data_IF_002763708706
#
_entry.id   IF_002763708706
#
_cell.length_a   1.000
_cell.length_b   1.000
_cell.length_c   1.000
_cell.angle_alpha   90.00
_cell.angle_beta   90.00
_cell.angle_gamma   90.00
#
_symmetry.space_group_name_H-M   'P 1'
#
loop_
_entity.id
_entity.type
_entity.pdbx_description
1 polymer ?
#
# COMPACT_ATOMS: atom_id res chain seq x y z
N UNK A 1 10.48 57.69 1.62
CA UNK A 1 11.52 56.96 0.00
C UNK A 1 12.27 56.16 0.73
N UNK A 2 12.35 55.12 0.22
CA UNK A 2 11.50 54.59 -1.25
C UNK A 2 11.26 53.26 -0.95
N UNK A 3 10.70 52.86 -1.89
CA UNK A 3 9.33 51.49 -1.92
C UNK A 3 10.64 50.24 -2.40
N UNK A 4 9.79 49.12 -1.30
CA UNK A 4 10.53 47.83 -1.87
C UNK A 4 9.07 47.49 -2.06
N UNK A 5 8.53 46.75 -3.59
CA UNK A 5 7.67 46.05 -4.12
C UNK A 5 6.53 45.20 -3.56
N UNK A 6 5.14 45.40 -3.32
CA UNK A 6 4.52 44.22 -2.97
C UNK A 6 4.74 42.99 -4.04
N UNK A 7 4.66 41.69 -3.94
CA UNK A 7 4.78 40.43 -4.53
C UNK A 7 4.52 39.16 -3.57
N UNK A 8 3.33 38.89 -3.64
CA UNK A 8 2.76 37.47 -2.89
C UNK A 8 1.57 37.39 -2.25
N UNK A 9 1.05 38.12 -2.68
CA UNK A 9 -1.00 38.00 -1.96
C UNK A 9 -1.78 38.03 -2.69
N UNK A 10 -1.65 37.62 -4.57
CA UNK A 10 -2.49 36.99 -5.04
C UNK A 10 -2.57 36.20 -6.26
N UNK A 11 -2.31 34.95 -5.21
CA UNK A 11 -2.11 33.57 -6.80
C UNK A 11 -2.83 32.50 -5.99
N UNK A 12 -3.74 32.58 -4.99
CA UNK A 12 -5.00 31.53 -4.66
C UNK A 12 -6.12 31.73 -5.67
N UNK A 13 -6.60 30.08 -5.89
CA UNK A 13 -7.49 29.90 -7.04
C UNK A 13 -8.05 29.99 -6.98
N UNK A 14 -9.41 30.59 -7.31
CA UNK A 14 -10.76 31.34 -7.36
C UNK A 14 -11.13 30.17 -6.32
N UNK A 15 -11.35 29.14 -6.49
CA UNK A 15 -11.69 27.90 -5.70
C UNK A 15 -11.30 27.97 -4.06
N UNK A 16 -10.14 28.09 -4.00
CA UNK A 16 -9.53 28.05 -2.90
C UNK A 16 -10.33 29.60 -2.26
N UNK A 17 -10.20 31.05 -2.67
CA UNK A 17 -10.95 32.13 -2.52
C UNK A 17 -12.35 31.92 -2.13
N UNK A 18 -13.16 30.53 -2.57
CA UNK A 18 -14.79 30.64 -2.81
C UNK A 18 -15.03 29.87 -0.94
N UNK A 19 -13.66 28.84 -1.15
CA UNK A 19 -13.43 28.08 -0.27
C UNK A 19 -13.43 28.60 1.57
N UNK A 20 -11.95 29.90 0.64
CA UNK A 20 -12.05 30.61 2.32
C UNK A 20 -13.10 31.92 2.78
N UNK A 21 -13.84 31.94 2.10
CA UNK A 21 -15.37 32.85 2.07
C UNK A 21 -16.32 32.25 2.71
N UNK A 22 -16.47 30.98 2.38
CA UNK A 22 -17.32 29.46 2.81
C UNK A 22 -16.51 29.52 4.30
N UNK A 23 -15.45 29.36 4.36
CA UNK A 23 -15.32 29.18 6.07
C UNK A 23 -15.31 29.98 7.12
N UNK A 24 -15.41 31.35 6.67
CA UNK A 24 -15.39 32.69 6.96
C UNK A 24 -17.07 33.42 7.57
N UNK A 25 -18.07 32.70 6.33
CA UNK A 25 -19.36 33.03 6.51
C UNK A 25 -20.61 32.57 7.22
N UNK A 26 -19.88 31.51 7.91
CA UNK A 26 -20.73 30.28 8.57
C UNK A 26 -21.49 31.23 9.29
N UNK A 27 -20.93 31.82 10.24
CA UNK A 27 -21.83 32.83 11.68
C UNK A 27 -22.87 33.49 10.53
N UNK A 28 -22.62 34.34 9.93
CA UNK A 28 -23.57 35.28 8.92
C UNK A 28 -25.10 33.83 8.22
N UNK A 29 -24.34 32.93 7.59
CA UNK A 29 -25.48 32.07 7.14
C UNK A 29 -26.26 31.02 7.99
N UNK A 30 -26.01 31.35 9.51
CA UNK A 30 -26.47 30.42 10.68
C UNK A 30 -27.99 31.41 11.05
N UNK A 31 -27.86 33.12 10.48
CA UNK A 31 -29.25 33.67 10.70
C UNK A 31 -29.83 33.42 9.67
N UNK A 32 -29.61 32.83 8.34
CA UNK A 32 -30.31 32.48 7.33
C UNK A 32 -31.56 31.77 7.40
N UNK A 33 -32.83 32.28 7.19
CA UNK A 33 -33.97 31.15 7.96
C UNK A 33 -34.49 30.29 7.00
N UNK A 34 -33.62 29.93 6.12
CA UNK A 34 -33.92 28.88 5.01
C UNK A 34 -33.25 28.03 4.78
N UNK A 35 -33.33 26.43 4.50
CA UNK A 35 -32.39 25.64 4.49
C UNK A 35 -31.22 25.68 2.76
N UNK A 36 -30.09 25.69 3.13
CA UNK A 36 -28.99 26.19 2.14
C UNK A 36 -29.10 25.17 1.01
N UNK A 37 -28.77 24.68 -0.02
CA UNK A 37 -28.60 23.60 -0.65
C UNK A 37 -27.71 24.04 -1.65
N UNK A 38 -26.12 23.05 -1.68
CA UNK A 38 -25.34 23.50 -2.56
C UNK A 38 -25.21 21.67 -3.27
N UNK A 39 -25.84 22.31 -4.59
CA UNK A 39 -25.59 21.29 -5.79
C UNK A 39 -23.99 21.61 -6.71
N UNK A 40 -23.11 20.44 -5.38
CA UNK A 40 -21.73 20.23 -6.10
C UNK A 40 -21.25 18.87 -6.62
N UNK A 41 -20.27 19.62 -7.36
CA UNK A 41 -19.51 17.60 -7.84
C UNK A 41 -18.73 17.06 -6.64
N UNK A 42 -18.40 15.74 -6.90
CA UNK A 42 -17.87 15.15 -5.71
C UNK A 42 -16.54 15.82 -5.48
N UNK A 43 -15.99 16.09 -6.35
CA UNK A 43 -14.37 16.93 -6.03
C UNK A 43 -14.91 18.45 -5.43
N UNK A 44 -15.47 18.72 -5.55
CA UNK A 44 -15.75 20.35 -4.77
C UNK A 44 -16.83 19.78 -3.59
N UNK A 45 -17.48 18.48 -3.10
CA UNK A 45 -17.59 18.29 -2.11
C UNK A 45 -16.99 17.89 -0.69
N UNK A 46 -15.65 17.08 -1.49
CA UNK A 46 -14.53 16.28 -1.00
C UNK A 46 -13.59 17.49 -0.23
N UNK A 47 -13.71 18.84 -0.93
CA UNK A 47 -12.58 20.12 -0.39
C UNK A 47 -13.25 20.89 0.49
N UNK A 48 -14.89 20.92 0.23
CA UNK A 48 -15.33 21.66 1.51
C UNK A 48 -15.13 21.21 2.75
N UNK A 49 -14.94 20.06 3.05
CA UNK A 49 -14.60 19.24 4.20
C UNK A 49 -13.63 19.72 4.81
N UNK A 50 -12.71 19.47 3.52
CA UNK A 50 -10.76 19.99 3.99
C UNK A 50 -10.74 21.55 3.95
N UNK A 51 -11.17 22.54 3.05
CA UNK A 51 -10.64 23.71 3.00
C UNK A 51 -11.48 24.87 3.67
N UNK A 52 -12.95 24.20 3.64
CA UNK A 52 -13.96 24.90 4.63
C UNK A 52 -14.61 24.07 5.88
N UNK A 53 -13.52 23.49 7.13
CA UNK A 53 -14.20 22.62 7.62
C UNK A 53 -15.21 23.02 8.30
N UNK A 54 -15.32 24.23 9.13
CA UNK A 54 -16.31 24.93 10.10
C UNK A 54 -17.47 25.16 9.39
N UNK A 55 -17.57 25.36 8.02
CA UNK A 55 -18.87 25.37 7.07
C UNK A 55 -19.68 23.92 6.99
N UNK A 56 -18.55 23.28 6.57
CA UNK A 56 -18.48 21.98 6.42
C UNK A 56 -19.57 21.21 7.56
N UNK A 57 -19.11 21.51 8.71
CA UNK A 57 -19.68 20.77 10.27
C UNK A 57 -20.55 21.33 10.51
N UNK A 58 -21.70 21.99 9.94
CA UNK A 58 -22.97 22.62 9.96
C UNK A 58 -23.81 22.16 8.48
N UNK A 59 -23.39 20.68 7.97
CA UNK A 59 -24.28 20.14 7.29
C UNK A 59 -25.20 19.28 7.69
N UNK A 60 -26.16 19.73 7.49
CA UNK A 60 -27.29 17.97 7.57
C UNK A 60 -27.62 16.59 6.95
N UNK A 61 -26.91 17.18 6.07
CA UNK A 61 -26.69 15.44 5.20
C UNK A 61 -25.95 15.93 3.74
N UNK A 62 -25.57 14.56 3.13
CA UNK A 62 -25.23 14.81 1.73
C UNK A 62 -25.97 13.78 1.20
N UNK A 63 -26.48 14.35 -0.13
CA UNK A 63 -27.47 13.47 -0.87
C UNK A 63 -26.86 13.56 -1.98
N UNK A 64 -26.12 11.93 -2.93
CA UNK A 64 -26.08 11.87 -3.89
C UNK A 64 -26.89 11.37 -4.62
N UNK A 65 -27.08 12.21 -5.91
CA UNK A 65 -28.33 12.14 -7.04
C UNK A 65 -27.13 11.28 -8.30
N UNK A 66 -28.02 10.10 -8.92
CA UNK A 66 -27.67 9.31 -9.96
C UNK A 66 -28.52 9.54 -10.91
N UNK A 67 -28.11 10.05 -12.12
CA UNK A 67 -28.22 10.60 -13.38
C UNK A 67 -28.48 8.79 -13.85
N UNK A 68 -30.16 8.78 -14.69
CA UNK A 68 -29.91 7.51 -15.12
C UNK A 68 -29.25 7.99 -16.67
N UNK A 69 -28.94 6.75 -17.08
CA UNK A 69 -27.96 6.82 -18.12
C UNK A 69 -28.45 7.12 -19.55
N UNK A 70 -28.11 8.95 -19.64
CA UNK A 70 -28.70 9.37 -21.23
C UNK A 70 -27.01 8.90 -22.45
N UNK A 71 -28.09 8.84 -23.35
CA UNK A 71 -27.29 8.01 -25.15
C UNK A 71 -26.16 9.72 -24.84
N UNK A 72 -24.98 9.15 -25.35
CA UNK A 72 -23.57 9.95 -25.35
C UNK A 72 -24.23 11.12 -26.87
N UNK A 73 -23.77 12.14 -25.98
CA UNK A 73 -23.48 13.39 -26.98
C UNK A 73 -22.38 14.30 -26.28
N UNK A 74 -21.45 14.23 -27.43
CA UNK A 74 -20.66 15.71 -27.45
C UNK A 74 -19.60 15.89 -26.69
N UNK A 75 -18.40 15.50 -27.21
CA UNK A 75 -16.86 15.53 -26.49
C UNK A 75 -16.67 17.23 -26.69
N UNK A 76 -15.69 17.24 -25.06
CA UNK A 76 -14.68 18.46 -25.20
C UNK A 76 -13.61 17.70 -24.33
N UNK A 77 -12.65 17.69 -25.62
CA UNK A 77 -10.92 17.21 -24.98
C UNK A 77 -10.92 18.31 -24.59
N UNK A 78 -9.89 18.56 -23.14
CA UNK A 78 -8.59 18.24 -22.64
C UNK A 78 -8.21 18.41 -21.57
N UNK A 79 -7.42 17.41 -21.51
CA UNK A 79 -5.86 16.99 -21.06
C UNK A 79 -6.05 17.20 -18.78
N UNK A 80 -6.07 16.73 -18.28
CA UNK A 80 -6.56 15.63 -16.74
C UNK A 80 -4.99 15.59 -16.89
N UNK A 81 -3.96 16.38 -16.03
CA UNK A 81 -3.01 16.19 -15.55
C UNK A 81 -3.21 15.39 -13.95
N UNK A 82 -2.64 14.27 -14.26
CA UNK A 82 -2.94 12.69 -13.78
C UNK A 82 -1.96 13.22 -11.93
N UNK A 83 -2.88 13.30 -11.12
CA UNK A 83 -1.88 12.76 -9.33
C UNK A 83 -2.63 12.28 -8.50
N UNK A 84 -1.91 11.08 -7.95
CA UNK A 84 -2.55 9.85 -7.37
C UNK A 84 -3.76 9.87 -6.31
N UNK A 85 -4.38 9.37 -6.43
CA UNK A 85 -5.47 8.39 -5.29
C UNK A 85 -5.12 6.99 -5.46
N UNK A 86 -4.78 6.19 -4.31
CA UNK A 86 -5.42 6.36 -2.97
C UNK A 86 -4.87 5.41 -1.96
N UNK A 87 -4.04 6.41 -1.04
CA UNK A 87 -3.65 5.51 0.48
C UNK A 87 -4.81 5.69 1.30
N UNK A 88 -5.54 4.43 1.95
CA UNK A 88 -6.55 4.90 3.16
C UNK A 88 -6.09 6.07 4.40
N UNK A 89 -6.72 6.95 4.41
CA UNK A 89 -6.90 7.89 5.54
C UNK A 89 -5.70 8.64 5.82
N UNK A 90 -4.32 8.86 5.11
CA UNK A 90 -3.56 9.49 5.37
C UNK A 90 -3.13 11.07 4.93
N UNK A 91 -4.08 11.74 5.66
CA UNK A 91 -3.95 13.37 5.28
C UNK A 91 -5.01 14.34 5.93
N UNK A 92 -5.33 13.68 6.90
CA UNK A 92 -5.59 15.14 8.51
C UNK A 92 -4.52 14.48 9.31
N UNK A 93 -3.12 14.57 8.80
CA UNK A 93 -2.33 14.86 10.37
C UNK A 93 -2.05 16.28 10.87
N UNK A 94 -2.43 16.49 11.75
CA UNK A 94 -2.20 17.18 12.80
C UNK A 94 -1.04 16.83 13.02
N UNK A 95 0.01 17.45 12.58
CA UNK A 95 1.68 17.56 13.20
C UNK A 95 1.54 16.98 14.63
N UNK A 96 3.21 16.28 14.45
CA UNK A 96 2.47 14.66 15.82
C UNK A 96 2.60 15.62 16.80
N UNK A 97 3.36 16.14 17.05
CA UNK A 97 3.73 17.57 18.57
C UNK A 97 2.70 18.45 18.52
N UNK A 98 1.18 18.68 17.95
CA UNK A 98 -0.16 19.04 17.87
C UNK A 98 -0.85 17.90 18.35
N UNK A 99 -0.57 17.10 17.78
CA UNK A 99 -1.59 15.75 18.64
C UNK A 99 -1.23 14.98 20.26
N UNK A 100 0.50 15.18 20.32
CA UNK A 100 0.76 15.12 21.56
C UNK A 100 0.42 16.14 22.39
N UNK A 101 0.72 17.47 22.36
CA UNK A 101 0.02 18.35 22.74
C UNK A 101 -1.75 18.54 22.89
N UNK A 102 -2.18 18.04 22.30
CA UNK A 102 -4.06 17.65 22.72
C UNK A 102 -4.14 16.71 23.72
N UNK A 103 -3.19 15.59 22.92
CA UNK A 103 -3.24 13.97 24.60
C UNK A 103 -3.09 14.81 25.87
N UNK A 104 -1.56 15.34 25.84
CA UNK A 104 -1.31 16.03 27.56
C UNK A 104 -2.52 17.22 27.69
N UNK A 105 -3.43 17.81 26.80
CA UNK A 105 -4.40 18.84 27.55
C UNK A 105 -5.15 17.85 28.33
N UNK A 106 -5.61 16.96 27.19
CA UNK A 106 -7.21 15.92 27.97
C UNK A 106 -6.25 15.19 28.90
N UNK A 107 -5.47 14.49 29.20
CA UNK A 107 -5.00 14.00 30.20
C UNK A 107 -4.84 14.83 31.42
N UNK A 108 -4.54 15.90 31.50
CA UNK A 108 -4.51 16.62 32.25
C UNK A 108 -5.62 17.01 32.89
N UNK A 109 -6.91 16.97 32.17
CA UNK A 109 -8.35 16.97 32.84
C UNK A 109 -9.19 15.97 33.12
N UNK A 110 -8.14 14.73 33.08
CA UNK A 110 -8.13 12.95 33.61
C UNK A 110 -9.56 12.77 32.92
N UNK A 111 -10.06 13.42 31.68
CA UNK A 111 -11.21 12.70 30.83
C UNK A 111 -11.04 11.94 30.56
N UNK A 112 -11.22 10.24 30.92
CA UNK A 112 -12.00 9.51 29.96
C UNK A 112 -13.26 9.96 28.65
N UNK A 113 -12.58 9.97 28.01
CA UNK A 113 -13.82 10.29 26.51
C UNK A 113 -13.44 9.86 25.45
N UNK A 114 -14.09 9.99 24.46
CA UNK A 114 -14.26 9.01 23.41
C UNK A 114 -12.99 9.63 22.46
N UNK A 115 -12.87 10.99 22.69
CA UNK A 115 -12.33 11.94 22.27
C UNK A 115 -10.80 11.81 22.14
N UNK A 116 -10.47 11.19 23.95
CA UNK A 116 -9.23 10.95 24.26
C UNK A 116 -8.57 9.81 23.29
N UNK A 117 -9.34 9.08 23.64
CA UNK A 117 -9.19 7.16 22.92
C UNK A 117 -8.61 7.40 21.25
N UNK A 118 -9.86 8.23 20.60
CA UNK A 118 -9.19 8.56 19.23
C UNK A 118 -8.11 9.22 19.23
N UNK A 119 -7.52 10.39 19.92
CA UNK A 119 -6.57 11.03 20.00
C UNK A 119 -5.18 9.91 20.16
N UNK A 120 -5.36 9.10 21.03
CA UNK A 120 -4.20 8.29 21.33
C UNK A 120 -4.17 6.91 20.14
N UNK A 121 -5.25 6.96 19.16
CA UNK A 121 -5.09 5.92 17.83
C UNK A 121 -4.68 6.92 17.15
N UNK A 122 -5.23 8.04 16.47
CA UNK A 122 -3.77 9.31 15.95
C UNK A 122 -2.83 9.01 15.83
N UNK A 123 -2.08 9.20 17.68
CA UNK A 123 -0.78 9.63 17.73
C UNK A 123 -0.07 8.08 17.04
N UNK A 124 -0.53 6.84 18.05
CA UNK A 124 -0.18 6.04 17.51
C UNK A 124 -0.02 5.48 15.94
N UNK A 125 -0.92 5.87 15.24
CA UNK A 125 -0.71 5.93 13.47
C UNK A 125 0.17 6.75 13.25
N UNK A 126 0.45 7.93 13.42
CA UNK A 126 1.19 8.98 13.11
C UNK A 126 2.74 8.47 13.48
N UNK A 127 2.76 7.70 14.75
CA UNK A 127 4.29 7.02 14.94
C UNK A 127 4.50 5.89 14.05
N UNK A 128 3.27 5.32 13.73
CA UNK A 128 3.53 3.93 13.06
C UNK A 128 3.52 4.04 11.47
N UNK A 129 3.37 5.51 11.25
CA UNK A 129 3.70 6.38 9.80
C UNK A 129 5.27 6.48 9.10
N UNK A 130 5.74 6.84 10.50
CA UNK A 130 7.43 7.46 10.78
C UNK A 130 7.68 6.22 10.37
N UNK A 131 7.23 5.32 11.24
CA UNK A 131 8.07 3.82 10.84
C UNK A 131 7.94 3.51 9.74
N UNK A 132 7.27 3.21 9.15
CA UNK A 132 6.94 2.65 7.49
C UNK A 132 7.66 3.96 6.52
N UNK A 133 7.56 4.74 6.95
CA UNK A 133 8.48 5.92 5.42
C UNK A 133 9.62 5.97 5.76
N UNK A 134 10.35 5.31 6.96
CA UNK A 134 11.80 5.81 7.43
C UNK A 134 11.94 6.87 7.97
N UNK A 135 11.37 7.40 8.54
CA UNK A 135 11.21 9.32 8.95
C UNK A 135 11.93 8.80 10.41
N UNK A 136 12.34 8.18 10.73
CA UNK A 136 12.36 7.97 12.18
C UNK A 136 14.09 8.27 12.94
N UNK A 137 14.40 9.02 14.23
CA UNK A 137 15.42 8.84 14.52
C UNK A 137 15.56 8.37 15.33
N UNK A 138 14.75 7.30 15.85
CA UNK A 138 15.05 6.09 17.08
C UNK A 138 13.89 4.91 17.01
N UNK A 139 14.34 4.26 15.71
CA UNK A 139 13.50 3.30 15.57
C UNK A 139 12.62 2.49 16.57
N UNK A 140 12.88 2.22 17.23
CA UNK A 140 12.81 1.21 19.10
C UNK A 140 11.73 1.95 19.55
N UNK A 141 12.46 3.31 20.07
CA UNK A 141 12.00 4.25 20.51
C UNK A 141 10.02 4.44 20.12
N UNK A 142 10.19 5.14 18.64
CA UNK A 142 9.06 5.68 18.51
C UNK A 142 8.18 4.27 17.83
N UNK A 143 8.35 3.25 17.86
CA UNK A 143 7.94 1.92 17.92
C UNK A 143 6.97 1.58 19.36
N UNK A 144 7.80 1.19 20.36
CA UNK A 144 7.69 0.88 21.58
C UNK A 144 6.43 2.46 21.98
N UNK A 145 6.31 3.50 21.51
CA UNK A 145 5.63 4.85 21.80
C UNK A 145 4.26 4.14 20.88
N UNK A 146 4.31 3.79 19.63
CA UNK A 146 3.23 3.27 18.47
C UNK A 146 2.33 2.47 19.60
N UNK A 147 3.24 1.29 19.87
CA UNK A 147 2.30 0.24 20.94
C UNK A 147 1.57 0.93 22.11
N UNK A 148 2.36 1.93 22.72
CA UNK A 148 1.90 2.61 24.03
C UNK A 148 0.77 2.86 23.63
N UNK A 149 0.36 3.55 22.74
CA UNK A 149 -0.46 4.64 22.42
C UNK A 149 -1.71 3.97 21.28
N UNK A 150 -1.52 2.79 21.37
CA UNK A 150 -2.36 1.71 20.43
C UNK A 150 -3.36 1.07 22.00
N UNK A 151 -2.58 0.40 22.64
CA UNK A 151 -2.66 0.19 23.92
C UNK A 151 -3.84 0.91 24.84
N UNK A 152 -3.34 2.20 25.11
CA UNK A 152 -3.98 3.59 25.93
C UNK A 152 -5.25 3.63 24.89
N UNK A 153 -5.22 3.90 23.89
CA UNK A 153 -6.55 3.85 22.69
C UNK A 153 -7.43 2.62 22.93
N UNK A 154 -7.07 1.13 23.08
CA UNK A 154 -7.71 -0.22 22.73
C UNK A 154 -8.71 0.15 24.96
N UNK A 155 -7.94 0.55 25.63
CA UNK A 155 -8.17 0.06 26.82
C UNK A 155 -8.95 1.30 27.23
N UNK A 156 -9.43 2.67 26.66
CA UNK A 156 -10.63 3.71 27.08
C UNK A 156 -11.65 2.89 25.81
N UNK A 157 -11.07 2.55 24.59
CA UNK A 157 -12.14 2.71 24.09
C UNK A 157 -13.06 0.58 24.64
N UNK A 158 -12.42 -0.20 25.32
CA UNK A 158 -13.29 -1.27 26.20
C UNK A 158 -13.73 -0.75 27.12
N UNK A 159 -13.25 0.53 27.92
CA UNK A 159 -13.92 1.24 28.71
C UNK A 159 -14.98 1.94 28.64
N UNK A 160 -15.39 2.14 27.50
CA UNK A 160 -16.85 2.91 26.69
C UNK A 160 -16.81 2.20 26.02
N UNK A 161 -17.08 0.71 25.85
CA UNK A 161 -18.07 0.04 24.94
C UNK A 161 -17.72 0.19 23.38
N UNK A 162 -16.67 1.29 22.60
CA UNK A 162 -16.82 1.55 21.58
C UNK A 162 -16.17 0.73 20.55
N UNK A 163 -16.92 -0.69 20.55
CA UNK A 163 -16.83 -1.71 19.61
C UNK A 163 -16.29 -1.71 17.68
N UNK A 164 -16.53 -0.79 17.28
CA UNK A 164 -15.99 -0.26 16.17
C UNK A 164 -14.54 0.67 16.28
N UNK A 165 -14.27 1.72 17.25
CA UNK A 165 -13.13 1.72 17.18
C UNK A 165 -12.38 0.64 17.78
N UNK A 166 -12.75 0.04 18.91
CA UNK A 166 -11.22 -1.07 19.38
C UNK A 166 -10.79 -1.55 17.99
N UNK A 167 -11.99 -2.52 16.54
CA UNK A 167 -11.83 -3.02 15.58
C UNK A 167 -10.85 -2.08 14.95
N UNK A 168 -10.83 -0.88 14.61
CA UNK A 168 -9.59 0.02 13.91
C UNK A 168 -8.50 0.01 14.80
N UNK A 169 -8.63 0.28 16.04
CA UNK A 169 -7.28 0.24 16.51
C UNK A 169 -6.39 -1.33 16.77
N UNK A 170 -7.43 -2.38 16.90
CA UNK A 170 -6.55 -3.95 16.56
C UNK A 170 -5.93 -3.81 14.99
N UNK A 171 -6.97 -3.94 13.98
CA UNK A 171 -6.43 -3.40 12.86
C UNK A 171 -4.39 -2.74 12.58
N UNK A 172 -5.03 -1.94 13.30
CA UNK A 172 -3.58 -0.72 13.59
C UNK A 172 -2.49 -1.33 14.39
N UNK A 173 -2.99 -2.06 15.42
CA UNK A 173 -2.06 -3.09 15.93
C UNK A 173 -1.70 -4.18 14.95
N UNK A 174 -2.15 -4.71 14.26
CA UNK A 174 -1.85 -5.53 13.24
C UNK A 174 -0.88 -5.31 12.28
N UNK A 175 -1.51 -3.51 11.74
CA UNK A 175 -0.54 -3.84 10.30
C UNK A 175 0.81 -3.16 10.81
N UNK A 176 0.90 -2.67 11.95
CA UNK A 176 2.08 -2.10 13.14
C UNK A 176 2.99 -3.13 13.29
N UNK A 177 2.33 -4.12 13.57
CA UNK A 177 2.87 -5.49 14.06
C UNK A 177 3.50 -6.53 12.90
N UNK A 178 2.71 -6.58 11.33
CA UNK A 178 3.32 -6.82 10.50
C UNK A 178 4.12 -5.85 10.39
N UNK A 179 4.08 -4.86 9.50
CA UNK A 179 5.62 -3.78 8.91
C UNK A 179 6.80 -4.28 10.28
N UNK A 180 6.68 -4.20 11.39
CA UNK A 180 7.46 -4.18 12.25
C UNK A 180 8.38 -5.77 12.08
N UNK A 181 7.28 -6.49 11.72
CA UNK A 181 8.11 -8.26 11.57
C UNK A 181 9.10 -7.98 9.93
N UNK A 182 8.86 -6.90 9.21
CA UNK A 182 9.86 -6.74 7.96
C UNK A 182 11.09 -6.35 8.22
N UNK A 183 11.31 -5.60 9.25
CA UNK A 183 12.48 -4.55 9.67
C UNK A 183 12.82 -5.79 10.72
N UNK A 184 12.65 -6.60 11.20
CA UNK A 184 13.08 -7.63 12.63
C UNK A 184 14.38 -8.41 11.79
N UNK A 185 15.41 -7.83 11.74
CA UNK A 185 16.79 -8.76 11.27
C UNK A 185 16.76 -10.52 12.19
N UNK A 186 16.24 -9.85 13.40
CA UNK A 186 15.95 -11.73 14.49
C UNK A 186 14.89 -12.61 14.44
N UNK A 187 15.38 -13.34 13.64
CA UNK A 187 14.29 -14.46 13.04
C UNK A 187 13.34 -14.95 14.48
N UNK A 188 13.52 -14.70 15.82
CA UNK A 188 12.64 -15.07 16.57
C UNK A 188 11.69 -13.66 16.71
N UNK A 189 12.14 -12.84 16.52
CA UNK A 189 11.66 -11.33 16.91
C UNK A 189 10.42 -10.98 15.36
N UNK A 190 10.83 -11.64 14.41
CA UNK A 190 10.15 -11.44 13.23
C UNK A 190 8.78 -12.71 13.37
N UNK A 191 8.93 -13.55 13.68
CA UNK A 191 8.07 -14.57 13.66
C UNK A 191 7.01 -14.25 14.80
N UNK A 192 7.43 -13.74 15.68
CA UNK A 192 6.50 -13.22 17.00
C UNK A 192 5.57 -12.37 16.91
N UNK A 193 6.22 -11.47 15.92
CA UNK A 193 5.56 -10.01 15.01
C UNK A 193 4.37 -10.49 14.20
N UNK A 194 4.67 -11.81 13.57
CA UNK A 194 3.94 -12.44 12.83
C UNK A 194 3.00 -13.03 13.17
N UNK A 195 2.75 -13.63 14.45
CA UNK A 195 1.27 -13.80 15.32
C UNK A 195 1.25 -13.13 16.04
N UNK A 196 1.59 -12.25 16.42
CA UNK A 196 0.51 -10.89 16.69
C UNK A 196 0.23 -10.55 15.60
N UNK A 197 0.55 -10.25 14.59
CA UNK A 197 -0.10 -9.53 13.97
C UNK A 197 -1.34 -10.24 13.01
N UNK A 198 -1.19 -11.52 13.26
CA UNK A 198 -2.41 -12.75 12.85
C UNK A 198 -3.56 -12.65 14.32
N UNK A 199 -3.01 -12.30 15.65
CA UNK A 199 -3.93 -12.54 16.50
C UNK A 199 -4.91 -11.01 16.13
N UNK A 200 -4.40 -10.20 16.25
CA UNK A 200 -5.00 -8.66 16.11
C UNK A 200 -5.88 -8.52 15.10
N UNK A 201 -5.49 -8.79 14.02
CA UNK A 201 -6.49 -9.40 13.05
C UNK A 201 -7.61 -10.40 12.82
N UNK A 202 -7.59 -11.13 13.51
CA UNK A 202 -8.52 -12.31 13.80
C UNK A 202 -9.21 -11.53 14.46
N UNK A 203 -8.74 -10.92 15.97
CA UNK A 203 -9.75 -9.66 16.99
C UNK A 203 -10.71 -8.96 16.34
N UNK A 204 -10.09 -8.03 15.47
CA UNK A 204 -10.46 -7.35 14.37
C UNK A 204 -12.11 -7.95 13.66
N UNK A 205 -11.46 -8.67 12.98
CA UNK A 205 -12.83 -10.01 12.29
C UNK A 205 -13.95 -9.82 13.22
N UNK A 206 -14.20 -10.06 14.45
CA UNK A 206 -14.86 -10.17 15.36
C UNK A 206 -16.08 -9.42 15.30
N UNK A 207 -15.99 -7.78 15.22
CA UNK A 207 -16.70 -6.95 14.57
C UNK A 207 -16.86 -6.56 13.38
N UNK A 208 -16.27 -6.42 12.41
CA UNK A 208 -15.64 -6.63 11.24
C UNK A 208 -16.44 -7.21 10.97
N UNK A 209 -17.54 -7.66 10.53
CA UNK A 209 -18.36 -8.99 9.54
C UNK A 209 -18.46 -8.83 8.30
N UNK A 210 -18.29 -9.89 7.40
CA UNK A 210 -19.39 -9.02 6.01
C UNK A 210 -20.06 -8.37 5.75
N UNK A 211 -21.33 -8.36 6.89
CA UNK A 211 -22.63 -7.93 6.55
C UNK A 211 -22.54 -6.18 7.26
N UNK A 212 -21.62 -6.03 8.11
CA UNK A 212 -21.86 -4.79 8.65
C UNK A 212 -20.60 -3.69 8.14
N UNK A 213 -19.58 -4.37 7.83
CA UNK A 213 -18.71 -3.55 7.42
C UNK A 213 -17.59 -4.21 6.34
N UNK A 214 -18.48 -4.60 5.14
CA UNK A 214 -18.19 -5.32 3.79
C UNK A 214 -16.35 -5.05 3.27
N UNK A 215 -16.43 -3.61 3.48
CA UNK A 215 -15.08 -2.91 3.22
C UNK A 215 -13.90 -3.08 4.56
N UNK A 216 -14.07 -2.89 5.91
CA UNK A 216 -13.50 -3.39 6.52
C UNK A 216 -12.37 -4.52 6.72
N UNK A 217 -14.08 -5.78 6.60
CA UNK A 217 -13.80 -7.22 6.62
C UNK A 217 -12.93 -7.31 4.83
N UNK A 218 -12.97 -6.99 4.29
CA UNK A 218 -12.14 -7.35 3.21
C UNK A 218 -10.65 -6.78 3.45
N UNK A 219 -10.65 -5.08 3.36
CA UNK A 219 -9.52 -5.01 4.10
C UNK A 219 -8.70 -6.13 5.22
N UNK A 220 -9.26 -6.47 5.94
CA UNK A 220 -8.89 -6.95 7.03
C UNK A 220 -8.28 -8.48 6.72
N UNK A 221 -9.20 -8.87 6.06
CA UNK A 221 -9.12 -10.31 5.09
C UNK A 221 -7.78 -10.23 4.55
N UNK A 222 -7.47 -9.36 3.71
CA UNK A 222 -6.37 -8.87 2.86
C UNK A 222 -5.09 -9.09 3.53
N UNK A 223 -5.05 -8.33 4.44
CA UNK A 223 -4.55 -8.23 5.30
C UNK A 223 -3.97 -9.50 6.69
N UNK A 224 -4.72 -10.28 6.12
CA UNK A 224 -4.75 -11.47 7.42
C UNK A 224 -3.72 -12.51 6.52
N UNK A 225 -4.39 -12.67 5.30
CA UNK A 225 -4.05 -13.25 4.20
C UNK A 225 -2.22 -13.01 3.48
N UNK A 226 -2.07 -11.84 3.63
CA UNK A 226 -0.67 -11.09 3.94
C UNK A 226 0.36 -11.83 4.68
N UNK A 227 -0.25 -11.58 5.81
CA UNK A 227 0.22 -12.05 7.26
C UNK A 227 0.67 -13.73 7.08
N UNK A 228 -0.49 -14.65 6.72
CA UNK A 228 -0.32 -15.80 6.32
C UNK A 228 0.85 -15.99 5.07
N UNK A 229 0.86 -15.58 4.46
CA UNK A 229 1.60 -15.78 3.55
C UNK A 229 3.40 -15.25 3.58
N UNK A 230 3.53 -14.53 4.80
CA UNK A 230 4.57 -13.99 5.22
C UNK A 230 4.92 -15.21 6.39
N UNK A 231 3.65 -15.83 7.30
CA UNK A 231 4.23 -16.76 8.61
C UNK A 231 5.29 -17.54 8.47
N UNK A 232 5.96 -17.86 9.27
CA UNK A 232 7.26 -18.21 9.70
C UNK A 232 6.89 -20.02 10.19
N UNK A 233 5.76 -19.47 11.14
CA UNK A 233 5.50 -20.70 11.92
C UNK A 233 4.63 -21.63 11.33
N UNK A 234 4.74 -23.10 11.59
CA UNK A 234 3.69 -23.98 10.52
C UNK A 234 4.19 -24.44 9.49
N UNK A 235 3.54 -25.36 9.00
CA UNK A 235 3.40 -25.77 7.87
C UNK A 235 3.10 -24.54 6.77
N UNK A 236 4.63 -24.40 5.76
CA UNK A 236 4.21 -23.42 4.85
C UNK A 236 3.28 -23.47 3.57
N UNK A 237 2.97 -24.88 3.26
CA UNK A 237 1.68 -25.19 2.69
C UNK A 237 0.43 -24.65 3.21
N UNK A 238 0.01 -24.87 4.46
CA UNK A 238 -1.34 -24.72 4.77
C UNK A 238 -1.26 -23.25 5.14
N UNK A 239 0.00 -22.39 5.64
CA UNK A 239 -0.26 -21.07 5.36
C UNK A 239 -0.75 -20.30 3.71
N UNK A 240 0.00 -20.87 2.92
CA UNK A 240 0.16 -20.50 1.27
C UNK A 240 -1.69 -20.45 1.53
N UNK A 241 -1.83 -21.86 1.92
CA UNK A 241 -3.38 -22.47 1.64
C UNK A 241 -4.69 -21.32 2.08
N UNK A 242 -4.05 -20.86 3.27
CA UNK A 242 -5.00 -20.06 3.87
C UNK A 242 -4.93 -18.84 3.74
N UNK A 243 -3.76 -18.20 3.15
CA UNK A 243 -3.43 -16.84 2.69
C UNK A 243 -4.47 -16.95 1.05
N UNK A 244 -3.89 -17.84 0.42
CA UNK A 244 -5.12 -17.77 -0.70
C UNK A 244 -6.54 -17.87 -0.47
N UNK A 245 -7.02 -18.41 0.63
CA UNK A 245 -8.55 -18.57 0.74
C UNK A 245 -8.95 -16.95 1.71
N UNK A 246 -7.93 -16.32 2.23
CA UNK A 246 -8.22 -15.08 2.74
C UNK A 246 -8.24 -13.69 1.10
N UNK A 247 -7.37 -14.10 0.85
CA UNK A 247 -7.25 -13.29 -0.73
C UNK A 247 -8.62 -13.27 -1.25
N UNK A 248 -8.75 -14.78 -1.69
CA UNK A 248 -10.19 -15.05 -2.11
C UNK A 248 -11.46 -14.42 -1.49
N UNK A 249 -11.47 -14.07 -0.16
CA UNK A 249 -12.78 -13.83 0.61
C UNK A 249 -12.46 -12.57 0.62
N UNK A 250 -10.98 -11.78 0.81
CA UNK A 250 -11.43 -10.50 0.55
C UNK A 250 -11.83 -9.22 -0.73
N UNK A 251 -11.56 -10.68 -1.76
CA UNK A 251 -12.43 -10.30 -3.89
C UNK A 251 -13.63 -10.76 -3.79
N UNK A 252 -14.44 -10.93 -2.87
CA UNK A 252 -15.94 -11.20 -2.93
C UNK A 252 -16.20 -9.70 -2.53
N UNK A 253 -15.83 -8.59 -2.18
CA UNK A 253 -16.21 -7.46 -1.77
C UNK A 253 -15.22 -6.33 -2.42
N UNK A 254 -14.01 -6.53 -2.84
CA UNK A 254 -13.22 -6.02 -3.74
C UNK A 254 -13.09 -6.50 -5.11
N UNK A 255 -14.45 -5.99 -5.82
CA UNK A 255 -14.58 -6.11 -7.17
C UNK A 255 -13.45 -5.07 -8.21
N UNK A 256 -13.72 -5.76 -9.14
CA UNK A 256 -13.06 -4.68 -10.19
C UNK A 256 -14.02 -3.71 -10.60
N UNK A 257 -15.36 -3.64 -10.69
CA UNK A 257 -16.26 -2.24 -10.27
C UNK A 257 -16.16 -1.28 -8.98
N UNK A 258 -16.59 -2.03 -8.26
CA UNK A 258 -16.72 -1.04 -7.02
C UNK A 258 -15.23 -0.66 -6.24
N UNK A 259 -14.09 -1.40 -6.54
CA UNK A 259 -12.64 -1.29 -5.69
C UNK A 259 -11.70 -1.29 -7.13
N UNK A 260 -11.40 -0.81 -7.88
CA UNK A 260 -10.48 -1.41 -8.98
C UNK A 260 -9.09 -1.50 -8.30
N UNK A 261 -8.55 -0.79 -7.61
CA UNK A 261 -7.25 -0.75 -6.64
C UNK A 261 -7.06 -1.72 -6.00
N UNK A 262 -8.11 -1.71 -4.99
CA UNK A 262 -7.65 -2.44 -3.70
C UNK A 262 -7.91 -4.33 -4.51
N UNK A 263 -8.82 -4.33 -5.15
CA UNK A 263 -9.21 -5.72 -5.95
C UNK A 263 -7.71 -5.98 -6.97
N UNK A 264 -6.92 -5.05 -7.77
CA UNK A 264 -6.08 -5.47 -8.40
C UNK A 264 -4.75 -5.85 -7.28
N UNK A 265 -4.77 -5.17 -6.50
CA UNK A 265 -3.20 -5.41 -5.17
C UNK A 265 -3.89 -6.56 -4.58
N UNK A 266 -4.72 -6.91 -4.85
CA UNK A 266 -5.60 -8.18 -3.69
C UNK A 266 -5.01 -9.42 -4.95
N UNK A 267 -5.27 -9.37 -6.03
CA UNK A 267 -4.85 -10.19 -7.45
C UNK A 267 -3.78 -10.84 -7.48
N UNK A 268 -2.45 -9.06 -7.25
CA UNK A 268 -1.31 -9.29 -7.10
C UNK A 268 -0.85 -10.08 -5.99
N UNK A 269 -1.33 -10.43 -4.65
CA UNK A 269 -1.40 -10.80 -3.78
C UNK A 269 -1.50 -12.19 -3.83
N UNK A 270 -2.08 -12.37 -4.82
CA UNK A 270 -3.29 -13.74 -4.60
C UNK A 270 -2.16 -14.41 -5.58
N UNK A 271 -1.85 -13.95 -7.12
CA UNK A 271 -1.07 -14.88 -7.79
C UNK A 271 0.34 -14.78 -6.93
N UNK A 272 1.14 -13.86 -6.44
CA UNK A 272 2.14 -14.76 -5.37
C UNK A 272 1.54 -15.42 -4.69
N UNK A 273 1.06 -15.81 -3.62
CA UNK A 273 0.64 -17.33 -3.05
C UNK A 273 0.83 -17.94 -4.12
N UNK A 274 -0.32 -18.49 -4.95
CA UNK A 274 -0.18 -19.07 -5.99
C UNK A 274 1.10 -19.54 -6.90
N UNK A 275 2.22 -18.46 -6.88
CA UNK A 275 3.50 -18.74 -7.72
C UNK A 275 4.12 -19.19 -6.71
N UNK A 276 3.73 -19.27 -5.20
CA UNK A 276 4.69 -19.99 -4.18
C UNK A 276 3.60 -21.43 -3.52
N UNK A 277 2.24 -21.47 -3.91
CA UNK A 277 2.03 -22.27 -3.44
C UNK A 277 2.97 -24.01 -3.71
N UNK A 278 2.80 -24.94 -2.70
CA UNK A 278 3.48 -26.17 -2.92
C UNK A 278 2.43 -27.16 -3.31
N UNK A 279 0.98 -27.32 -2.69
CA UNK A 279 0.25 -28.12 -2.95
C UNK A 279 -0.46 -27.63 -4.19
N UNK A 280 -0.47 -29.40 -5.45
CA UNK A 280 -1.56 -29.09 -6.15
C UNK A 280 -0.26 -29.47 -7.57
N UNK A 281 -1.24 -29.22 -8.64
CA UNK A 281 -0.09 -28.71 -9.97
C UNK A 281 1.28 -28.02 -9.80
N UNK A 282 2.08 -27.60 -10.11
CA UNK A 282 3.01 -26.45 -9.90
C UNK A 282 3.18 -25.70 -11.34
N UNK A 283 2.12 -26.63 -12.67
CA UNK A 283 2.07 -25.88 -13.91
C UNK A 283 0.75 -25.06 -13.63
N UNK A 284 -0.27 -25.49 -12.83
CA UNK A 284 -1.55 -24.81 -12.93
C UNK A 284 -1.66 -23.95 -11.82
N UNK A 285 -1.09 -23.97 -10.85
CA UNK A 285 -0.46 -22.85 -9.88
C UNK A 285 -0.04 -21.62 -10.71
N UNK A 286 1.40 -21.78 -11.32
CA UNK A 286 1.79 -20.65 -12.06
C UNK A 286 0.65 -20.01 -13.66
N UNK A 287 0.44 -21.34 -14.50
CA UNK A 287 -0.74 -20.28 -14.93
C UNK A 287 -1.75 -19.53 -14.25
N UNK A 288 -2.32 -20.36 -13.05
CA UNK A 288 -3.45 -18.81 -12.55
C UNK A 288 -2.88 -17.93 -12.02
N UNK A 289 -1.28 -17.83 -11.37
CA UNK A 289 -0.56 -16.55 -10.76
C UNK A 289 -0.21 -15.62 -12.42
N UNK A 290 -0.07 -16.29 -13.15
CA UNK A 290 0.21 -15.66 -14.44
C UNK A 290 -1.18 -14.56 -15.00
N UNK A 291 -1.85 -15.56 -15.29
CA UNK A 291 -3.52 -14.64 -15.12
C UNK A 291 -3.53 -13.87 -14.26
N UNK A 292 -3.96 -13.58 -12.83
CA UNK A 292 -3.95 -13.35 -11.67
C UNK A 292 -3.00 -11.44 -12.26
N UNK A 293 -1.92 -11.83 -12.32
CA UNK A 293 -0.82 -10.54 -12.81
C UNK A 293 -1.17 -10.08 -13.61
N UNK A 294 -1.75 -10.26 -14.93
CA UNK A 294 -2.53 -10.22 -15.83
C UNK A 294 -3.65 -8.84 -15.78
N UNK A 295 -4.70 -9.46 -14.73
CA UNK A 295 -5.77 -8.97 -14.46
C UNK A 295 -5.01 -7.70 -13.66
N UNK A 296 -4.04 -7.91 -12.51
CA UNK A 296 -3.99 -6.81 -11.72
C UNK A 296 -3.58 -5.79 -12.58
N UNK A 297 -2.45 -5.95 -13.82
CA UNK A 297 -1.60 -4.93 -14.72
C UNK A 297 -3.51 -4.28 -15.41
N UNK A 298 -4.89 -5.01 -15.38
CA UNK A 298 -5.62 -4.47 -16.54
C UNK A 298 -5.65 -2.86 -15.39
N UNK A 299 -5.38 -3.15 -14.18
CA UNK A 299 -5.94 -1.54 -13.25
C UNK A 299 -4.10 -1.08 -13.18
N UNK A 300 -3.09 -1.59 -12.57
CA UNK A 300 -2.29 -0.83 -12.25
C UNK A 300 -1.44 -0.70 -13.22
N UNK A 301 -1.61 0.66 -14.39
CA UNK A 301 -0.76 0.87 -15.03
C UNK A 301 0.43 1.70 -14.56
N UNK A 302 1.39 2.01 -16.13
CA UNK A 302 2.85 2.58 -15.87
C UNK A 302 2.17 4.41 -15.16
N UNK A 303 1.27 4.44 -15.62
CA UNK A 303 1.00 5.72 -15.73
C UNK A 303 -0.11 6.69 -14.24
N UNK A 304 -1.06 5.29 -13.68
CA UNK A 304 -1.43 5.70 -12.74
C UNK A 304 -0.65 5.21 -11.72
N UNK A 305 -0.23 3.89 -11.52
CA UNK A 305 0.44 3.44 -10.07
C UNK A 305 1.92 2.89 -11.11
N UNK A 306 2.61 3.91 -10.83
CA UNK A 306 3.99 3.12 -12.20
C UNK A 306 5.08 2.48 -11.04
N UNK A 307 5.10 2.84 -9.49
CA UNK A 307 5.61 1.62 -8.26
C UNK A 307 4.73 -0.04 -8.26
N UNK A 308 3.64 -0.18 -8.36
CA UNK A 308 2.64 -0.89 -8.08
C UNK A 308 2.75 -2.01 -9.44
N UNK A 309 2.80 -1.13 -10.66
CA UNK A 309 2.78 -1.80 -11.88
C UNK A 309 4.26 -2.33 -12.03
N UNK A 310 5.35 -1.83 -11.72
CA UNK A 310 6.41 -2.17 -11.76
C UNK A 310 6.95 -3.19 -10.85
N UNK A 311 6.41 -3.93 -9.85
CA UNK A 311 6.51 -4.81 -9.13
C UNK A 311 5.40 -6.00 -9.22
N UNK A 312 4.24 -5.53 -9.93
CA UNK A 312 3.65 -6.83 -10.84
C UNK A 312 4.16 -7.19 -11.79
N UNK A 313 5.35 -6.47 -13.11
CA UNK A 313 6.00 -6.73 -14.18
C UNK A 313 6.90 -7.91 -13.51
N UNK A 314 7.66 -7.05 -12.16
CA UNK A 314 8.72 -8.63 -11.82
C UNK A 314 8.47 -9.29 -11.20
N UNK A 315 6.95 -9.42 -10.58
CA UNK A 315 6.35 -10.39 -10.64
C UNK A 315 5.51 -11.50 -11.53
N UNK A 316 5.17 -11.12 -12.38
CA UNK A 316 4.98 -11.56 -13.58
C UNK A 316 6.25 -12.13 -14.03
N UNK A 317 6.80 -11.45 -14.44
CA UNK A 317 8.52 -12.15 -15.32
C UNK A 317 8.68 -13.54 -14.17
N UNK A 318 8.94 -13.04 -12.73
CA UNK A 318 9.39 -14.34 -12.13
C UNK A 318 8.46 -15.71 -12.73
N UNK A 319 7.46 -15.13 -12.65
CA UNK A 319 6.37 -16.20 -12.75
C UNK A 319 6.57 -17.17 -14.45
N UNK A 320 6.90 -16.05 -15.39
CA UNK A 320 7.13 -16.42 -16.60
C UNK A 320 8.44 -17.73 -16.38
N UNK A 321 9.63 -16.81 -15.81
CA UNK A 321 10.96 -17.82 -15.84
C UNK A 321 10.85 -18.80 -15.19
N UNK A 322 9.96 -18.80 -14.23
CA UNK A 322 9.35 -20.71 -13.64
C UNK A 322 8.47 -21.04 -14.64
N UNK A 323 7.52 -20.59 -15.48
CA UNK A 323 6.60 -21.46 -16.16
C UNK A 323 6.89 -22.52 -16.67
N UNK A 324 6.23 -23.67 -16.28
CA UNK A 324 6.63 -24.69 -17.37
C UNK A 324 5.60 -25.29 -18.50
N UNK A 325 4.62 -24.27 -18.46
CA UNK A 325 3.78 -24.60 -19.96
C UNK A 325 4.51 -24.37 -20.94
N UNK A 326 4.37 -24.55 -22.21
CA UNK A 326 4.53 -23.65 -23.32
C UNK A 326 6.37 -23.98 -23.65
N UNK A 327 6.99 -23.07 -24.90
CA UNK A 327 8.05 -23.06 -24.92
C UNK A 327 8.53 -22.44 -24.26
N UNK A 328 9.68 -22.82 -23.60
CA UNK A 328 10.94 -22.49 -22.65
C UNK A 328 11.23 -21.10 -23.13
N UNK A 329 11.50 -21.27 -24.67
CA UNK A 329 12.59 -20.06 -25.00
C UNK A 329 11.25 -18.81 -24.90
N UNK A 330 10.20 -18.75 -25.29
CA UNK A 330 8.81 -18.02 -25.35
C UNK A 330 8.69 -17.43 -23.86
N UNK A 331 8.83 -18.50 -22.96
CA UNK A 331 8.81 -18.14 -21.44
C UNK A 331 10.09 -17.17 -20.88
N UNK A 332 10.98 -17.34 -21.37
CA UNK A 332 12.25 -16.65 -20.51
C UNK A 332 12.15 -15.26 -21.69
N UNK A 333 11.80 -15.21 -23.15
CA UNK A 333 11.35 -13.76 -23.65
C UNK A 333 10.33 -13.07 -23.40
N UNK A 334 9.19 -13.87 -22.70
CA UNK A 334 8.01 -12.73 -21.56
C UNK A 334 8.67 -11.93 -20.50
N UNK A 335 9.51 -13.21 -19.69
CA UNK A 335 10.52 -12.76 -18.35
C UNK A 335 11.38 -11.89 -18.73
N UNK A 336 11.83 -11.73 -19.68
CA UNK A 336 12.55 -10.50 -20.13
C UNK A 336 12.08 -9.25 -20.43
N UNK A 337 11.38 -9.20 -21.43
CA UNK A 337 10.49 -8.42 -21.50
C UNK A 337 9.58 -7.41 -20.16
N UNK A 338 9.13 -8.29 -19.08
CA UNK A 338 8.19 -7.77 -17.85
C UNK A 338 9.49 -7.79 -16.81
N UNK A 339 10.57 -7.70 -16.96
CA UNK A 339 11.78 -7.32 -15.72
C UNK A 339 11.82 -6.04 -16.34
N UNK A 340 12.38 -6.08 -17.96
CA UNK A 340 13.25 -4.73 -18.40
C UNK A 340 11.80 -3.67 -18.01
N UNK A 341 10.63 -4.23 -18.61
CA UNK A 341 9.13 -2.91 -18.41
C UNK A 341 9.67 -2.30 -16.97
N UNK A 342 9.61 -2.91 -15.97
CA UNK A 342 9.97 -2.76 -14.12
C UNK A 342 11.40 -1.96 -14.23
N UNK A 343 12.49 -2.32 -14.71
CA UNK A 343 13.32 -1.61 -14.80
C UNK A 343 13.21 -0.12 -15.22
N UNK A 344 12.38 0.34 -15.76
CA UNK A 344 11.13 1.86 -16.40
C UNK A 344 11.27 2.82 -14.80
N UNK A 345 10.66 2.18 -13.91
CA UNK A 345 10.72 2.44 -12.92
C UNK A 345 11.11 2.25 -11.69
N UNK A 346 11.69 1.01 -11.48
CA UNK A 346 12.76 0.86 -10.58
C UNK A 346 13.90 1.19 -11.08
N UNK A 347 14.60 2.09 -10.71
CA UNK A 347 16.04 2.64 -10.85
C UNK A 347 16.27 2.46 -9.44
N UNK A 348 18.21 2.40 -9.86
CA UNK A 348 19.29 2.27 -8.53
C UNK A 348 18.68 3.70 -7.38
N UNK A 349 18.49 5.13 -8.45
CA UNK A 349 18.29 5.95 -7.57
C UNK A 349 16.56 6.01 -6.60
N UNK A 350 15.84 5.49 -6.99
CA UNK A 350 14.75 5.66 -6.47
C UNK A 350 14.06 4.62 -5.85
N UNK A 351 14.72 3.47 -6.25
CA UNK A 351 14.32 1.53 -5.65
C UNK A 351 15.46 1.03 -5.68
N UNK A 352 16.58 1.33 -5.03
CA UNK A 352 17.70 1.00 -4.68
C UNK A 352 17.24 -0.88 -4.83
N UNK A 353 16.68 -1.04 -3.87
CA UNK A 353 16.36 -2.53 -2.83
C UNK A 353 15.32 -3.02 -3.74
N UNK A 354 14.91 -2.39 -4.71
CA UNK A 354 14.01 -3.57 -6.37
C UNK A 354 14.93 -3.29 -7.56
N UNK A 355 15.39 -2.23 -7.37
CA UNK A 355 16.24 -2.74 -8.80
C UNK A 355 17.18 -3.41 -8.76
N UNK A 356 17.82 -3.63 -7.62
CA UNK A 356 18.96 -4.87 -7.78
C UNK A 356 18.39 -6.01 -7.94
N UNK A 357 16.98 -6.41 -6.80
CA UNK A 357 16.69 -7.76 -7.41
C UNK A 357 15.96 -8.24 -8.57
N UNK A 358 15.39 -6.97 -9.33
CA UNK A 358 14.87 -7.28 -10.66
C UNK A 358 16.35 -7.33 -11.14
N UNK A 359 17.39 -6.89 -11.13
CA UNK A 359 18.50 -7.21 -11.88
C UNK A 359 19.27 -8.53 -11.63
N UNK A 360 19.01 -8.92 -10.59
CA UNK A 360 19.69 -10.01 -10.18
C UNK A 360 18.55 -11.29 -10.99
N UNK A 361 17.54 -10.71 -11.15
CA UNK A 361 16.38 -12.12 -11.67
C UNK A 361 16.79 -11.71 -13.04
N UNK A 362 17.05 -10.64 -13.78
CA UNK A 362 16.74 -10.38 -14.99
C UNK A 362 18.13 -11.15 -15.57
N UNK A 363 19.56 -10.92 -14.82
CA UNK A 363 20.59 -11.88 -15.16
C UNK A 363 20.59 -13.39 -15.43
N UNK A 364 19.27 -13.84 -14.56
CA UNK A 364 19.17 -15.47 -14.37
C UNK A 364 18.71 -15.31 -15.43
N UNK A 365 17.86 -14.49 -16.25
CA UNK A 365 16.75 -14.90 -17.30
C UNK A 365 17.79 -14.82 -18.73
N UNK A 366 18.45 -13.78 -18.49
CA UNK A 366 19.60 -13.85 -19.31
C UNK A 366 20.72 -14.90 -19.73
N UNK A 367 20.86 -15.59 -18.88
CA UNK A 367 21.64 -16.61 -18.36
C UNK A 367 21.13 -17.91 -18.77
N UNK A 368 20.00 -17.83 -18.54
CA UNK A 368 19.09 -19.34 -19.07
C UNK A 368 18.24 -18.79 -20.67
N UNK A 369 18.95 -17.98 -21.66
CA UNK A 369 17.95 -17.39 -22.65
C UNK A 369 18.42 -18.52 -23.65
N UNK A 370 17.54 -18.85 -24.27
CA UNK A 370 17.88 -19.55 -25.50
C UNK A 370 18.23 -18.70 -26.98
N UNK A 371 17.46 -17.73 -27.36
CA UNK A 371 17.36 -17.16 -27.93
C UNK A 371 18.16 -15.97 -28.15
N UNK A 372 19.17 -15.58 -29.02
CA UNK A 372 19.68 -15.05 -29.63
C UNK A 372 21.12 -15.11 -29.61
N UNK A 373 22.65 -14.68 -29.35
CA UNK A 373 23.85 -15.21 -29.77
C UNK A 373 24.32 -15.15 -27.66
N UNK A 374 24.48 -16.78 -27.62
CA UNK A 374 24.85 -17.17 -26.18
C UNK A 374 25.92 -16.01 -25.41
N UNK A 375 26.77 -15.08 -26.35
CA UNK A 375 28.01 -14.57 -25.99
C UNK A 375 27.27 -13.39 -25.71
N UNK A 376 26.32 -12.64 -25.92
CA UNK A 376 25.92 -11.60 -25.93
C UNK A 376 24.80 -11.82 -24.53
N UNK A 377 24.05 -13.11 -24.65
CA UNK A 377 23.31 -13.31 -23.53
C UNK A 377 24.27 -13.24 -22.09
N UNK A 378 25.00 -14.07 -22.14
CA UNK A 378 25.97 -13.67 -21.16
C UNK A 378 26.54 -12.74 -20.79
N UNK A 379 27.01 -11.84 -22.07
CA UNK A 379 27.68 -10.37 -21.08
C UNK A 379 26.29 -9.44 -20.49
N UNK A 380 25.29 -9.69 -20.85
CA UNK A 380 23.92 -9.00 -20.39
C UNK A 380 23.75 -9.85 -19.11
N UNK A 381 23.66 -10.88 -19.18
CA UNK A 381 23.64 -11.49 -17.50
C UNK A 381 24.49 -10.82 -17.07
N UNK A 382 26.00 -11.24 -16.65
CA UNK A 382 27.11 -10.10 -16.55
C UNK A 382 27.29 -8.69 -16.28
N UNK A 383 26.22 -7.88 -16.99
CA UNK A 383 25.55 -6.82 -16.14
C UNK A 383 24.88 -6.51 -15.65
N UNK A 384 23.96 -7.16 -15.61
CA UNK A 384 22.95 -7.72 -14.45
C UNK A 384 23.09 -7.60 -13.12
N UNK A 385 24.03 -8.91 -13.02
CA UNK A 385 24.89 -9.24 -11.88
C UNK A 385 25.59 -8.48 -11.48
N UNK A 386 26.71 -7.91 -11.78
CA UNK A 386 27.29 -6.64 -11.64
C UNK A 386 26.68 -5.26 -11.34
N UNK A 387 25.55 -4.97 -12.09
CA UNK A 387 24.56 -4.08 -11.27
C UNK A 387 24.16 -4.16 -9.87
N UNK A 388 23.26 -5.42 -9.94
CA UNK A 388 22.94 -6.11 -8.96
C UNK A 388 23.87 -5.80 -7.46
N UNK A 389 25.13 -6.12 -7.61
CA UNK A 389 26.31 -5.99 -6.75
C UNK A 389 26.69 -4.57 -6.42
N UNK A 390 26.28 -4.02 -7.03
CA UNK A 390 26.68 -2.54 -6.43
C UNK A 390 25.51 -2.14 -4.96
N UNK A 391 24.29 -2.70 -4.56
CA UNK A 391 23.52 -2.56 -3.78
C UNK A 391 23.70 -3.68 -2.71
N UNK A 392 24.02 -4.96 -3.73
CA UNK A 392 24.20 -6.15 -3.00
C UNK A 392 25.47 -6.40 -2.53
N UNK A 393 26.15 -5.39 -1.32
CA UNK A 393 27.33 -5.87 -0.63
C UNK A 393 27.77 -6.71 0.27
N UNK A 394 28.74 -7.58 0.95
CA UNK A 394 28.80 -8.41 1.56
C UNK A 394 28.31 -7.89 3.23
N UNK A 395 28.50 -6.50 3.53
CA UNK A 395 28.12 -6.13 4.66
C UNK A 395 26.17 -5.94 4.76
N UNK A 396 25.54 -5.04 3.76
CA UNK A 396 24.42 -4.98 3.90
C UNK A 396 23.47 -5.98 3.62
N UNK A 397 24.33 -7.14 2.50
CA UNK A 397 23.05 -8.61 2.05
C UNK A 397 24.01 -9.36 1.99
N UNK A 398 24.80 -10.04 3.03
CA UNK A 398 25.25 -11.32 2.54
C UNK A 398 25.08 -12.45 1.86
N UNK A 399 24.07 -12.82 2.36
CA UNK A 399 23.35 -13.86 1.21
C UNK A 399 23.01 -13.70 -0.01
N UNK A 400 22.60 -12.63 -0.20
CA UNK A 400 21.98 -11.98 -1.88
C UNK A 400 23.40 -11.69 -2.28
N UNK A 401 24.68 -11.05 -1.56
CA UNK A 401 25.39 -10.52 -2.45
C UNK A 401 26.22 -12.30 -2.42
N UNK A 402 26.45 -13.22 -2.00
CA UNK A 402 27.06 -14.34 -2.02
C UNK A 402 26.09 -15.18 -3.33
N UNK A 403 24.85 -15.17 -3.34
CA UNK A 403 23.68 -15.97 -4.58
C UNK A 403 24.39 -15.42 -5.72
N UNK A 404 24.44 -13.59 -5.68
CA UNK A 404 24.82 -13.12 -7.48
C UNK A 404 25.90 -13.27 -7.45
N UNK A 405 26.88 -13.57 -6.53
CA UNK A 405 28.49 -13.90 -7.01
C UNK A 405 28.66 -15.74 -7.49
N UNK A 406 27.49 -16.47 -6.83
CA UNK A 406 27.46 -17.77 -7.23
C UNK A 406 26.70 -17.57 -8.69
N UNK A 407 26.00 -17.02 -8.88
CA UNK A 407 25.63 -17.06 -10.42
C UNK A 407 26.31 -16.48 -11.58
N UNK A 408 27.22 -15.47 -10.84
CA UNK A 408 27.97 -14.92 -11.97
C UNK A 408 28.93 -16.27 -12.23
N UNK A 409 29.61 -16.42 -10.91
CA UNK A 409 31.25 -17.47 -11.31
C UNK A 409 30.44 -18.74 -12.05
N UNK A 410 29.20 -19.14 -12.34
CA UNK A 410 28.30 -20.01 -12.81
C UNK A 410 28.51 -20.12 -14.75
N UNK A 411 28.19 -18.40 -14.80
CA UNK A 411 28.63 -17.82 -15.88
C UNK A 411 30.09 -17.83 -16.64
N UNK A 412 30.76 -17.51 -16.07
CA UNK A 412 32.06 -17.87 -15.82
C UNK A 412 32.74 -18.97 -16.57
N UNK A 413 32.11 -19.65 -15.87
CA UNK A 413 32.69 -21.43 -16.31
C UNK A 413 32.01 -22.15 -17.73
N UNK A 414 30.96 -21.33 -18.03
CA UNK A 414 30.07 -21.31 -18.96
C UNK A 414 30.67 -21.03 -20.16
N UNK A 415 31.61 -20.01 -20.24
CA UNK A 415 32.13 -19.11 -20.99
C UNK A 415 32.97 -19.81 -21.87
N UNK A 416 33.84 -20.38 -21.00
CA UNK A 416 35.40 -21.30 -20.82
C UNK A 416 35.07 -22.77 -21.80
#
# INVERSE_FOLDING_TARGET
MEFVSQADSNNRSELSRFFGYLQWTREGLREFPYPIVLWVTPKILSRLSIEAPDFWSWRSGVFRFVSPAVEETGVINQTWEKSPLIESETRLILPLDELLEQVESLEKQAMETPALATLYNRVARAYANRLKTRQTQNYSQERDLAIDFFHKSLALQQKLNLLRAQSDTLLGLGNLYYTTADYSRINGSRADNLERAIAFYKAALTVYTLEDFPEDWAMTQNNLALAYSNRINGSRADNLKRAIAFYEAALTVYTLEDFPEQWAGTQNNLATAYSNRINGSRADNLERAIGLFKDALTVCTLEDFPEQWAGTQNNLAAAYSNRINGSRADNLERAIASYTAALTVYTLDAFPEDWEMTQNNLGLAYSNRIMGDKAQNIELAKKCYENALTVRTREAYPQEYTETLFNLGNLDRSSQ
#
